data_IF_196327651842
#
_entry.id   IF_196327651842
#
_cell.length_a   1.000
_cell.length_b   1.000
_cell.length_c   1.000
_cell.angle_alpha   90.00
_cell.angle_beta   90.00
_cell.angle_gamma   90.00
#
_symmetry.space_group_name_H-M   'P 1'
#
loop_
_entity.id
_entity.type
_entity.pdbx_description
1 polymer ?
#
# COMPACT_ATOMS: atom_id res chain seq x y z
N UNK A 1 31.29 -34.42 47.21
CA UNK A 1 31.06 -33.01 46.99
C UNK A 1 29.96 -32.46 45.74
N UNK A 2 29.85 -31.11 45.83
CA UNK A 2 28.71 -30.29 45.01
C UNK A 2 29.06 -29.94 43.56
N UNK A 3 28.01 -30.48 43.37
CA UNK A 3 27.26 -29.46 41.41
C UNK A 3 28.59 -28.63 41.19
N UNK A 4 28.43 -28.59 39.80
CA UNK A 4 28.56 -27.35 38.70
C UNK A 4 27.73 -27.92 37.57
N UNK A 5 26.24 -27.48 37.39
CA UNK A 5 25.64 -27.97 36.05
C UNK A 5 25.87 -26.47 35.26
N UNK A 6 26.92 -26.54 33.91
CA UNK A 6 26.43 -25.34 33.67
C UNK A 6 25.47 -24.70 32.58
N UNK A 7 24.91 -23.58 33.08
CA UNK A 7 23.29 -23.36 32.35
C UNK A 7 24.10 -23.04 31.21
N UNK A 8 23.88 -23.34 29.66
CA UNK A 8 23.90 -22.59 28.33
C UNK A 8 22.79 -22.07 28.71
N UNK A 9 23.27 -20.87 28.75
CA UNK A 9 21.95 -19.51 28.06
C UNK A 9 21.87 -19.95 26.96
N UNK A 10 20.54 -20.48 26.36
CA UNK A 10 20.54 -20.30 24.67
C UNK A 10 19.89 -18.83 24.94
N UNK A 11 20.62 -18.10 23.79
CA UNK A 11 20.40 -16.86 22.92
C UNK A 11 19.24 -17.22 22.15
N UNK A 12 18.10 -17.33 22.02
CA UNK A 12 16.73 -17.72 21.11
C UNK A 12 17.22 -16.44 20.47
N UNK A 13 17.25 -16.06 19.16
CA UNK A 13 17.02 -15.34 18.15
C UNK A 13 15.99 -15.07 17.81
N UNK A 14 15.08 -14.10 18.71
CA UNK A 14 13.95 -13.53 18.45
C UNK A 14 14.09 -12.79 16.64
N UNK A 15 14.10 -13.65 15.58
CA UNK A 15 13.69 -13.45 14.73
C UNK A 15 12.57 -12.78 14.44
N UNK A 16 13.03 -11.53 13.91
CA UNK A 16 11.98 -10.38 13.78
C UNK A 16 11.31 -10.80 12.58
N UNK A 17 9.95 -11.30 12.10
CA UNK A 17 9.39 -11.52 11.06
C UNK A 17 9.33 -9.85 10.85
N UNK A 18 10.37 -9.73 9.41
CA UNK A 18 9.39 -8.41 8.67
C UNK A 18 8.22 -9.06 8.14
N UNK A 19 6.94 -8.18 8.46
CA UNK A 19 5.67 -8.31 7.76
C UNK A 19 5.82 -8.19 6.49
N UNK A 20 6.24 -9.18 5.46
CA UNK A 20 6.05 -9.21 4.10
C UNK A 20 4.62 -8.64 3.83
N UNK A 21 4.72 -7.42 3.80
CA UNK A 21 3.11 -6.53 2.51
C UNK A 21 3.60 -7.17 0.82
N UNK A 22 2.46 -8.21 0.98
CA UNK A 22 2.48 -8.88 -0.01
C UNK A 22 2.28 -7.85 -1.22
N UNK A 23 3.17 -8.12 -2.02
CA UNK A 23 2.96 -6.97 -3.67
C UNK A 23 2.26 -7.73 -4.30
N UNK A 24 0.96 -7.08 -4.74
CA UNK A 24 0.18 -7.44 -5.66
C UNK A 24 0.45 -7.22 -7.38
N UNK A 25 0.83 -6.30 -7.40
CA UNK A 25 1.25 -5.88 -8.48
C UNK A 25 2.28 -4.47 -8.29
N UNK A 26 3.76 -4.61 -9.04
CA UNK A 26 4.32 -3.17 -8.98
C UNK A 26 3.79 -2.65 -9.98
N UNK A 27 4.07 -1.41 -9.37
CA UNK A 27 3.99 -0.31 -10.37
C UNK A 27 3.67 0.58 -11.97
N UNK A 28 4.72 -0.29 -12.03
CA UNK A 28 5.17 -0.08 -13.49
C UNK A 28 4.21 -1.41 -14.55
N UNK A 29 3.98 -1.66 -13.78
CA UNK A 29 3.02 -3.09 -14.48
C UNK A 29 1.47 -2.66 -14.69
N UNK A 30 1.50 -1.68 -13.73
CA UNK A 30 -0.07 -1.37 -13.42
C UNK A 30 -0.19 0.24 -14.66
N UNK A 31 0.99 1.08 -15.02
CA UNK A 31 1.19 1.82 -15.72
C UNK A 31 1.26 2.14 -16.82
N UNK A 32 1.73 1.00 -17.61
CA UNK A 32 1.88 0.69 -18.85
C UNK A 32 0.48 -0.11 -19.26
N UNK A 33 -0.79 -0.27 -18.30
CA UNK A 33 -2.04 -1.20 -19.03
C UNK A 33 -2.94 -0.50 -18.19
N UNK A 34 -3.18 -0.13 -17.47
CA UNK A 34 -4.79 0.43 -16.79
C UNK A 34 -4.69 2.29 -17.28
N UNK A 35 -5.38 2.61 -17.84
CA UNK A 35 -5.71 3.91 -18.00
C UNK A 35 -6.03 4.92 -16.55
N UNK A 36 -5.23 5.63 -16.16
CA UNK A 36 -5.80 6.26 -14.72
C UNK A 36 -5.51 7.38 -15.02
N UNK A 37 -5.70 7.97 -13.49
CA UNK A 37 -5.75 9.51 -13.59
C UNK A 37 -5.09 9.72 -12.19
N UNK A 38 -4.15 10.36 -11.56
CA UNK A 38 -3.54 10.83 -10.43
C UNK A 38 -4.15 11.27 -9.59
N UNK A 39 -3.91 10.72 -8.41
CA UNK A 39 -4.73 11.76 -7.25
C UNK A 39 -3.24 12.49 -6.30
N UNK A 40 -3.88 13.72 -6.11
CA UNK A 40 -2.61 14.28 -5.55
C UNK A 40 -3.17 14.02 -4.04
N UNK A 41 -3.88 13.10 -3.59
CA UNK A 41 -4.04 12.86 -1.80
C UNK A 41 -4.49 11.59 -2.40
N UNK A 42 -4.34 10.44 -1.44
CA UNK A 42 -5.33 9.16 -1.47
C UNK A 42 -6.27 9.67 -0.95
N UNK A 43 -7.32 8.77 -0.95
CA UNK A 43 -8.89 8.81 -0.15
C UNK A 43 -8.63 8.31 0.67
N UNK A 44 -9.53 8.55 1.99
CA UNK A 44 -8.75 8.49 3.35
C UNK A 44 -7.79 9.03 4.19
N UNK A 45 -7.94 9.14 5.41
CA UNK A 45 -6.91 10.24 6.31
C UNK A 45 -5.47 9.21 6.45
N UNK A 46 -4.34 10.30 6.61
CA UNK A 46 -3.31 10.03 7.75
C UNK A 46 -2.17 8.99 6.27
N UNK A 47 -2.41 9.06 4.72
CA UNK A 47 -1.15 8.82 4.10
C UNK A 47 -0.64 9.57 3.97
N UNK A 48 0.79 9.28 4.47
CA UNK A 48 1.87 10.85 3.99
C UNK A 48 2.23 10.35 2.47
N UNK A 49 1.85 11.55 1.49
CA UNK A 49 2.44 11.34 0.17
C UNK A 49 3.02 10.89 -0.58
N UNK A 50 4.63 11.24 1.08
CA UNK A 50 6.02 10.03 0.04
C UNK A 50 5.91 8.76 0.25
N UNK A 51 4.91 7.86 1.09
CA UNK A 51 4.90 7.01 1.04
C UNK A 51 3.93 6.21 -0.03
N UNK A 52 2.90 7.04 -0.36
CA UNK A 52 1.73 6.38 -0.71
C UNK A 52 1.81 7.11 -1.81
N UNK A 53 1.28 6.63 -3.00
CA UNK A 53 0.81 6.84 -4.26
C UNK A 53 -0.55 6.34 -5.01
N UNK A 54 -1.56 7.44 -4.94
CA UNK A 54 -2.79 6.59 -5.57
C UNK A 54 -3.52 7.04 -6.84
N UNK A 55 -4.15 5.89 -7.81
CA UNK A 55 -4.64 6.20 -8.77
C UNK A 55 -6.02 6.07 -8.98
N UNK A 56 -7.04 6.47 -9.82
CA UNK A 56 -8.41 6.22 -9.73
C UNK A 56 -8.53 5.95 -11.19
N UNK A 57 -9.71 4.89 -11.49
CA UNK A 57 -10.08 4.53 -12.75
C UNK A 57 -11.57 5.61 -12.19
N UNK A 58 -12.18 6.27 -13.09
CA UNK A 58 -13.58 6.05 -13.41
C UNK A 58 -14.03 5.11 -14.75
N UNK A 59 -14.98 3.85 -14.45
CA UNK A 59 -15.55 3.44 -15.99
C UNK A 59 -17.37 3.56 -14.82
N UNK A 60 -17.95 3.61 -15.87
CA UNK A 60 -19.17 4.06 -15.99
C UNK A 60 -19.92 4.39 -14.66
N UNK A 61 -20.47 3.86 -13.64
CA UNK A 61 -20.84 4.27 -12.53
C UNK A 61 -20.14 3.91 -11.25
N UNK A 62 -18.82 3.71 -11.77
CA UNK A 62 -18.08 3.13 -10.37
C UNK A 62 -16.63 3.75 -10.36
N UNK A 63 -16.01 4.27 -9.01
CA UNK A 63 -14.57 4.51 -9.19
C UNK A 63 -14.00 3.54 -8.47
N UNK A 64 -12.99 3.50 -8.96
CA UNK A 64 -11.98 2.44 -8.49
C UNK A 64 -10.45 2.60 -7.87
N UNK A 65 -10.29 3.13 -6.81
CA UNK A 65 -8.78 3.87 -6.17
C UNK A 65 -8.09 2.65 -6.26
N UNK A 66 -6.86 2.64 -6.95
CA UNK A 66 -5.06 1.88 -6.66
C UNK A 66 -4.25 2.28 -5.43
N UNK A 67 -4.36 2.22 -4.27
CA UNK A 67 -3.14 2.40 -3.51
C UNK A 67 -2.21 1.47 -3.45
N UNK A 68 -0.91 2.34 -4.16
CA UNK A 68 0.40 1.77 -4.04
C UNK A 68 0.89 2.41 -2.85
N UNK A 69 2.03 1.52 -2.36
CA UNK A 69 2.97 1.82 -1.03
C UNK A 69 4.05 1.74 -1.49
N UNK A 70 5.40 2.48 -1.07
CA UNK A 70 6.47 2.61 -0.88
C UNK A 70 7.15 1.73 0.10
N UNK A 71 7.57 0.38 -0.48
CA UNK A 71 8.75 -0.37 0.17
C UNK A 71 10.01 -0.37 -0.14
N UNK A 72 10.68 -0.42 1.09
CA UNK A 72 12.14 -0.43 0.77
C UNK A 72 12.87 -2.02 0.41
N UNK A 73 11.85 -2.98 0.37
CA UNK A 73 12.44 -3.64 -0.21
C UNK A 73 12.12 -3.99 -1.65
N UNK A 74 11.10 -3.13 -1.98
CA UNK A 74 10.54 -3.57 -3.35
C UNK A 74 11.42 -2.42 -4.92
N UNK A 75 11.74 -1.40 -3.94
CA UNK A 75 12.67 -0.52 -5.08
C UNK A 75 11.71 0.31 -5.43
N UNK A 76 10.20 -0.12 -5.83
CA UNK A 76 9.21 0.58 -6.64
C UNK A 76 7.67 0.29 -5.59
N UNK A 77 6.58 1.13 -5.86
CA UNK A 77 5.87 1.35 -5.22
C UNK A 77 4.88 -0.17 -5.98
N UNK A 78 4.47 -0.64 -4.80
CA UNK A 78 3.54 -2.01 -4.76
C UNK A 78 2.11 -1.92 -4.67
N UNK A 79 0.79 -2.06 -5.59
CA UNK A 79 -0.32 -2.12 -5.05
C UNK A 79 -0.37 -2.94 -3.95
N UNK A 80 -1.11 -2.75 -2.95
CA UNK A 80 -1.43 -3.14 -1.79
C UNK A 80 -3.01 -3.06 -1.31
N UNK A 81 -3.89 -2.51 -2.03
CA UNK A 81 -5.18 -2.29 -1.51
C UNK A 81 -5.81 -1.71 -2.64
N UNK A 82 -6.99 -2.19 -2.99
CA UNK A 82 -8.04 -1.23 -4.27
C UNK A 82 -9.29 -1.13 -2.98
N UNK A 83 -10.06 0.24 -3.24
CA UNK A 83 -11.32 0.47 -2.95
C UNK A 83 -12.04 0.49 -4.41
N UNK A 84 -13.33 -0.05 -4.11
CA UNK A 84 -14.91 -0.10 -5.04
C UNK A 84 -15.56 0.32 -4.73
N UNK A 85 -16.50 1.63 -5.39
CA UNK A 85 -17.49 2.12 -4.99
C UNK A 85 -18.06 2.92 -5.85
N UNK A 86 -19.19 3.13 -5.62
CA UNK A 86 -20.10 3.55 -6.92
C UNK A 86 -19.45 5.58 -6.94
N UNK A 87 -19.49 6.28 -8.25
CA UNK A 87 -18.86 7.64 -8.22
C UNK A 87 -19.79 8.39 -7.63
N UNK A 88 -20.96 8.23 -7.64
CA UNK A 88 -21.94 9.47 -6.65
C UNK A 88 -21.33 9.02 -5.22
N UNK A 89 -21.18 8.21 -4.17
CA UNK A 89 -20.67 8.18 -3.21
C UNK A 89 -19.46 8.34 -2.67
N UNK A 90 -18.45 7.72 -3.69
CA UNK A 90 -17.37 8.99 -4.11
C UNK A 90 -17.04 9.86 -4.05
N UNK A 91 -17.44 10.96 -4.72
CA UNK A 91 -17.52 12.13 -5.06
C UNK A 91 -18.17 13.06 -3.82
N UNK A 92 -19.03 12.27 -3.01
CA UNK A 92 -19.83 12.55 -2.23
C UNK A 92 -18.37 12.66 -0.70
N UNK A 93 -18.04 11.85 -0.68
CA UNK A 93 -17.34 11.91 0.43
C UNK A 93 -15.77 12.32 -0.12
N UNK A 94 -15.25 11.99 -0.66
CA UNK A 94 -13.91 12.70 -1.58
C UNK A 94 -14.04 13.95 -2.61
N UNK A 95 -14.75 14.31 -2.51
CA UNK A 95 -14.97 15.39 -3.78
C UNK A 95 -14.70 15.55 -5.53
N UNK A 96 -14.45 16.02 -5.77
CA UNK A 96 -14.91 15.47 -7.52
C UNK A 96 -13.13 16.52 -8.11
N UNK A 97 -12.32 17.00 -7.10
CA UNK A 97 -11.26 17.86 -7.82
C UNK A 97 -9.88 16.79 -7.86
N UNK A 98 -9.59 16.24 -9.50
CA UNK A 98 -8.09 15.39 -9.21
C UNK A 98 -7.61 16.18 -10.04
N UNK A 99 -6.40 16.11 -9.97
CA UNK A 99 -5.41 16.71 -10.95
C UNK A 99 -4.73 15.90 -11.91
N UNK A 100 -4.67 15.88 -13.34
CA UNK A 100 -4.21 15.26 -14.34
C UNK A 100 -2.93 16.17 -14.39
N UNK A 101 -2.03 15.40 -14.17
CA UNK A 101 -0.12 16.20 -14.40
C UNK A 101 -0.20 16.63 -16.27
#
# INVERSE_FOLDING_TARGET
MKRLFALALGLSPLAAQAQQVQCWLPYTGFEETVPHINLARCPGESMDPAEWVCRIVLRDDMATVYFFRHTAEAGMPCLIRVLRQDFNSFAAIHGTTYMEP
#
